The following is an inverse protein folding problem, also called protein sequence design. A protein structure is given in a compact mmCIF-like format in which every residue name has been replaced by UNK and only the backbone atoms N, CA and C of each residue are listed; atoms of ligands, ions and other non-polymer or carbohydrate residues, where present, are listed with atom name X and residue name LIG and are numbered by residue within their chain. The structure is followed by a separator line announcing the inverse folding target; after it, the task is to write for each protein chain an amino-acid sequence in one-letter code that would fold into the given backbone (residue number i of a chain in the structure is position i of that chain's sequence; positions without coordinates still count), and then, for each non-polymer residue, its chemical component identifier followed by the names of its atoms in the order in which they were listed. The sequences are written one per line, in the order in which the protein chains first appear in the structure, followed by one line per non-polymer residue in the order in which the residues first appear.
data_IF_334599914742
#
_entry.id   IF_334599914742
#
_cell.length_a   1.000
_cell.length_b   1.000
_cell.length_c   1.000
_cell.angle_alpha   90.00
_cell.angle_beta   90.00
_cell.angle_gamma   90.00
#
_symmetry.space_group_name_H-M   'P 1'
#
loop_
_entity.id
_entity.type
_entity.pdbx_description
1 polymer ?
#
# COMPACT_ATOMS: atom_id res chain seq x y z
N UNK A 1 -2.04 14.98 28.65
CA UNK A 1 -1.02 14.36 29.24
C UNK A 1 -1.32 12.59 29.58
N UNK A 2 -1.15 11.78 29.03
CA UNK A 2 -1.12 10.06 29.25
C UNK A 2 -0.67 9.75 30.60
N UNK A 3 -1.61 8.94 31.25
CA UNK A 3 -1.89 8.32 32.71
C UNK A 3 -0.13 8.02 32.76
N UNK A 4 0.47 8.15 33.78
CA UNK A 4 1.49 7.60 34.55
C UNK A 4 2.25 6.07 34.20
N UNK A 5 0.81 5.38 33.91
CA UNK A 5 1.52 3.98 34.39
C UNK A 5 1.15 3.19 32.60
N UNK A 6 1.15 3.55 32.02
CA UNK A 6 1.38 2.42 30.67
C UNK A 6 2.21 1.89 30.92
N UNK A 7 2.04 0.72 30.55
CA UNK A 7 2.67 -0.40 30.06
C UNK A 7 3.87 0.01 29.05
N UNK A 8 5.23 -0.10 29.11
CA UNK A 8 5.85 0.08 27.90
C UNK A 8 5.42 0.00 26.73
N UNK A 9 5.28 0.42 25.47
CA UNK A 9 4.63 -0.60 24.07
C UNK A 9 6.18 -1.59 24.14
N UNK A 10 5.66 -2.71 23.87
CA UNK A 10 6.37 -4.06 23.33
C UNK A 10 6.04 -3.38 21.57
N UNK A 11 7.53 -3.34 21.15
CA UNK A 11 7.78 -4.03 19.98
C UNK A 11 7.39 -5.43 19.78
N UNK A 12 6.70 -5.56 18.44
CA UNK A 12 6.41 -7.01 17.72
C UNK A 12 7.76 -7.53 16.98
N UNK A 13 8.85 -8.31 17.52
CA UNK A 13 9.93 -8.79 16.83
C UNK A 13 9.71 -10.07 15.81
N UNK A 14 8.97 -10.85 16.15
CA UNK A 14 8.66 -11.75 15.76
C UNK A 14 6.84 -12.15 15.14
N UNK A 15 6.39 -12.95 14.46
CA UNK A 15 5.11 -13.16 13.93
C UNK A 15 4.21 -13.70 15.35
N UNK A 16 3.41 -12.70 14.26
CA UNK A 16 2.27 -12.56 15.92
C UNK A 16 0.59 -12.32 14.69
N UNK A 17 -0.39 -12.75 16.04
CA UNK A 17 -1.48 -12.49 15.59
C UNK A 17 -2.03 -11.40 16.89
N UNK A 18 -2.90 -10.84 16.89
CA UNK A 18 -3.89 -9.81 17.34
C UNK A 18 -5.28 -10.06 17.33
N UNK A 19 -5.66 -10.92 18.75
CA UNK A 19 -7.01 -11.05 18.63
C UNK A 19 -7.90 -10.18 19.26
N UNK A 20 -9.73 -10.22 19.34
CA UNK A 20 -10.36 -9.64 20.18
C UNK A 20 -10.76 -10.84 20.75
N UNK A 21 -11.66 -10.30 21.91
CA UNK A 21 -12.24 -10.78 22.98
C UNK A 21 -12.96 -12.46 22.07
N UNK A 22 -13.00 -12.62 20.92
CA UNK A 22 -13.86 -13.43 20.40
C UNK A 22 -12.82 -14.36 19.82
N UNK A 23 -11.63 -14.61 20.22
CA UNK A 23 -10.44 -14.76 19.52
C UNK A 23 -10.60 -14.48 17.76
N UNK A 24 -11.25 -13.77 17.02
CA UNK A 24 -11.15 -13.24 15.57
C UNK A 24 -9.98 -12.34 15.74
N UNK A 25 -9.23 -12.69 14.77
CA UNK A 25 -8.17 -11.86 14.07
C UNK A 25 -8.21 -10.48 13.85
N UNK A 26 -7.97 -9.59 14.51
CA UNK A 26 -7.75 -8.15 13.94
C UNK A 26 -6.67 -8.07 13.01
N UNK A 27 -5.26 -8.00 13.63
CA UNK A 27 -4.11 -7.85 12.62
C UNK A 27 -3.13 -9.24 12.90
N UNK A 28 -3.00 -9.25 11.56
CA UNK A 28 -1.58 -10.35 10.90
C UNK A 28 -0.18 -9.68 11.03
N UNK A 29 1.08 -10.17 11.99
CA UNK A 29 2.01 -8.97 12.19
C UNK A 29 2.79 -10.20 11.50
N UNK A 30 3.45 -9.89 10.42
CA UNK A 30 3.91 -11.20 9.48
C UNK A 30 5.47 -10.69 9.41
N UNK A 31 6.35 -10.43 9.88
CA UNK A 31 7.83 -9.87 9.56
C UNK A 31 8.22 -11.00 8.54
N UNK A 32 9.44 -9.84 7.91
CA UNK A 32 9.76 -10.53 6.51
C UNK A 32 9.36 -11.80 6.15
N UNK A 33 8.17 -11.88 5.85
CA UNK A 33 6.85 -12.46 5.14
C UNK A 33 7.10 -12.25 3.57
N UNK A 34 7.47 -11.51 2.74
CA UNK A 34 8.22 -10.95 1.48
C UNK A 34 9.77 -10.93 1.37
N UNK A 35 10.22 -11.53 1.02
CA UNK A 35 11.40 -11.93 0.62
C UNK A 35 11.88 -10.89 0.26
N UNK A 36 13.69 -11.05 0.55
CA UNK A 36 14.30 -10.02 0.19
C UNK A 36 14.35 -9.48 -0.79
N UNK A 37 15.07 -10.33 -2.04
CA UNK A 37 14.78 -9.76 -3.41
C UNK A 37 13.27 -9.24 -3.71
N UNK A 38 12.24 -10.00 -3.16
CA UNK A 38 10.61 -9.17 -3.82
C UNK A 38 10.61 -7.83 -2.67
N UNK A 39 11.09 -7.76 -1.83
CA UNK A 39 11.00 -6.24 -0.98
C UNK A 39 11.55 -5.50 -2.16
N UNK A 40 13.58 -5.51 -2.48
CA UNK A 40 13.76 -5.01 -3.34
C UNK A 40 13.07 -4.83 -4.46
N UNK A 41 12.79 -5.50 -5.15
CA UNK A 41 12.12 -5.73 -6.51
C UNK A 41 10.98 -4.34 -6.30
N UNK A 42 10.37 -4.35 -5.44
CA UNK A 42 8.80 -3.88 -4.93
C UNK A 42 9.62 -2.08 -4.89
N UNK A 43 10.62 -2.10 -3.94
CA UNK A 43 10.92 -0.74 -3.83
C UNK A 43 11.76 0.23 -5.19
N UNK A 44 13.00 -0.72 -5.86
CA UNK A 44 12.87 -0.12 -7.14
C UNK A 44 11.84 0.14 -8.28
N UNK A 45 10.67 -0.80 -8.49
CA UNK A 45 9.15 -0.47 -9.23
C UNK A 45 8.78 0.62 -8.63
N UNK A 46 8.69 0.90 -6.99
CA UNK A 46 8.41 2.35 -7.08
C UNK A 46 8.74 3.71 -7.51
N UNK A 47 10.00 3.67 -7.90
CA UNK A 47 10.64 4.64 -8.32
C UNK A 47 10.37 5.15 -9.67
N UNK A 48 9.47 4.04 -10.49
CA UNK A 48 8.67 4.26 -11.81
C UNK A 48 8.00 5.27 -11.39
N UNK A 49 7.01 5.57 -10.25
CA UNK A 49 5.83 6.16 -9.55
C UNK A 49 6.65 7.72 -8.84
N UNK A 50 7.86 7.69 -8.99
CA UNK A 50 8.31 9.31 -8.62
C UNK A 50 8.00 10.45 -9.50
N UNK A 51 7.38 10.68 -9.75
CA UNK A 51 6.81 11.80 -10.81
C UNK A 51 5.30 11.78 -10.21
N UNK A 52 4.42 10.78 -10.60
CA UNK A 52 3.26 11.07 -10.57
C UNK A 52 2.71 10.78 -8.71
N UNK A 53 3.74 10.11 -8.24
CA UNK A 53 3.37 10.38 -6.46
C UNK A 53 3.82 11.62 -6.12
N UNK A 54 4.99 12.79 -6.59
CA UNK A 54 4.92 13.71 -6.23
C UNK A 54 3.70 15.11 -5.84
N UNK A 55 3.06 14.54 -7.42
CA UNK A 55 2.21 15.28 -7.91
C UNK A 55 0.45 15.59 -6.83
N UNK A 56 0.50 14.43 -6.55
CA UNK A 56 -0.25 13.39 -5.10
C UNK A 56 0.03 14.52 -4.21
N UNK A 57 1.01 15.47 -3.98
CA UNK A 57 1.26 16.55 -2.84
C UNK A 57 0.87 17.80 -3.03
N UNK A 58 -0.33 18.08 -2.56
CA UNK A 58 -0.41 19.93 -3.33
C UNK A 58 0.17 20.76 -3.29
N UNK A 59 0.54 21.22 -4.07
CA UNK A 59 2.06 22.50 -4.16
C UNK A 59 1.40 23.65 -3.44
N UNK A 60 -0.31 23.80 -3.46
CA UNK A 60 -0.94 25.14 -2.29
C UNK A 60 -2.27 24.18 -1.66
N UNK A 61 -1.89 24.63 -0.37
CA UNK A 61 -3.43 24.16 0.46
C UNK A 61 -4.28 25.10 -0.06
N UNK A 62 -5.66 24.18 -0.76
CA UNK A 62 -6.92 25.05 -0.76
C UNK A 62 -7.43 25.42 0.56
N UNK A 63 -7.95 26.31 0.62
CA UNK A 63 -8.26 27.10 1.76
C UNK A 63 -10.19 26.12 2.25
N UNK A 64 -9.55 25.29 3.31
CA UNK A 64 -10.64 24.61 3.74
C UNK A 64 -10.57 22.92 3.14
N UNK A 65 -9.78 22.25 2.48
CA UNK A 65 -9.45 21.57 1.59
C UNK A 65 -8.10 20.49 2.71
N UNK A 66 -8.17 20.03 3.42
CA UNK A 66 -7.03 19.16 4.30
C UNK A 66 -7.36 18.17 4.13
N UNK A 67 -6.75 17.41 3.04
CA UNK A 67 -6.65 15.82 2.85
C UNK A 67 -5.63 15.39 3.41
N UNK A 68 -5.45 14.96 4.74
CA UNK A 68 -4.58 14.80 5.75
C UNK A 68 -3.61 13.47 4.90
N UNK A 69 -4.17 12.65 4.18
CA UNK A 69 -3.00 11.75 3.12
C UNK A 69 -1.93 12.24 2.37
N UNK A 70 -2.12 13.57 1.99
CA UNK A 70 -1.52 14.11 0.90
C UNK A 70 -0.84 15.56 1.65
N UNK A 71 -1.20 15.69 2.48
CA UNK A 71 -0.74 17.09 3.51
C UNK A 71 0.59 17.38 3.32
N UNK A 72 1.66 18.48 2.72
CA UNK A 72 2.63 18.56 2.06
C UNK A 72 3.75 18.10 3.62
N UNK A 73 3.45 18.34 4.66
CA UNK A 73 3.87 19.04 6.32
C UNK A 73 4.09 17.10 6.81
N UNK A 74 3.42 16.12 6.17
CA UNK A 74 3.39 14.96 6.59
C UNK A 74 5.03 14.09 6.31
N UNK A 75 5.19 14.50 5.03
CA UNK A 75 5.90 14.12 4.63
C UNK A 75 7.69 14.33 4.85
N UNK A 76 8.76 13.42 5.03
CA UNK A 76 10.15 13.64 5.63
C UNK A 76 10.66 14.71 4.50
N UNK A 77 11.25 15.34 4.72
CA UNK A 77 12.20 16.52 3.53
C UNK A 77 13.50 15.90 2.95
N UNK A 78 13.82 14.50 3.40
CA UNK A 78 14.97 13.96 2.92
C UNK A 78 14.23 12.54 2.62
N UNK A 79 12.86 12.43 2.06
CA UNK A 79 12.32 10.85 1.61
C UNK A 79 12.87 10.88 0.28
N UNK A 80 13.39 9.69 -0.19
CA UNK A 80 13.67 9.28 -1.80
C UNK A 80 12.36 9.55 -2.37
N UNK A 81 11.14 8.88 -2.15
CA UNK A 81 9.67 8.79 -2.86
C UNK A 81 9.08 9.75 -1.93
N UNK A 82 8.11 10.49 -2.55
CA UNK A 82 6.73 11.35 -1.37
C UNK A 82 5.56 11.22 -2.44
N UNK A 83 4.53 11.40 -1.67
CA UNK A 83 3.02 11.35 -1.98
C UNK A 83 2.43 10.17 -1.32
N UNK A 84 1.14 9.86 -2.57
CA UNK A 84 0.44 8.56 -1.87
C UNK A 84 -0.16 7.79 -3.22
N UNK A 85 -0.08 6.51 -2.84
CA UNK A 85 -0.74 5.81 -3.65
C UNK A 85 -1.64 4.71 -3.41
N UNK A 86 -2.64 4.29 -3.42
CA UNK A 86 -3.78 3.49 -3.18
C UNK A 86 -3.12 2.00 -4.19
N UNK A 87 -2.95 1.03 -3.45
CA UNK A 87 -2.99 0.07 -4.01
C UNK A 87 -4.36 -1.32 -3.54
N UNK A 88 -5.13 -1.50 -4.43
CA UNK A 88 -6.06 -2.65 -4.03
C UNK A 88 -6.11 -3.86 -4.37
N UNK A 89 -5.61 -4.78 -3.75
CA UNK A 89 -4.82 -6.35 -3.92
C UNK A 89 -6.29 -7.31 -4.22
N UNK A 90 -7.10 -7.19 -3.70
CA UNK A 90 -8.74 -7.98 -3.73
C UNK A 90 -9.86 -7.05 -4.22
N UNK A 91 -9.52 -5.88 -4.61
CA UNK A 91 -10.58 -5.18 -5.83
C UNK A 91 -10.60 -5.33 -6.95
N UNK A 92 -9.61 -5.91 -7.70
CA UNK A 92 -9.42 -6.48 -9.00
C UNK A 92 -9.89 -7.90 -9.01
N UNK A 93 -10.21 -8.00 -7.93
CA UNK A 93 -11.59 -9.80 -8.04
C UNK A 93 -12.83 -9.90 -7.57
N UNK A 94 -13.12 -7.99 -7.11
CA UNK A 94 -14.23 -7.73 -6.43
C UNK A 94 -15.36 -7.75 -7.68
N UNK A 95 -14.62 -6.87 -8.88
CA UNK A 95 -15.73 -6.02 -9.79
C UNK A 95 -15.28 -6.86 -11.23
N UNK A 96 -14.52 -7.98 -11.36
CA UNK A 96 -14.45 -8.66 -12.73
C UNK A 96 -14.46 -10.12 -12.36
N UNK A 97 -15.31 -10.18 -14.05
CA UNK A 97 -15.80 -11.95 -13.60
C UNK A 97 -14.79 -12.68 -14.33
N UNK A 98 -14.01 -12.38 -15.08
CA UNK A 98 -13.32 -12.93 -15.50
C UNK A 98 -11.74 -13.35 -15.17
N UNK A 99 -11.00 -13.88 -15.05
CA UNK A 99 -9.71 -14.92 -14.52
C UNK A 99 -8.35 -13.94 -15.21
N UNK A 100 -9.24 -13.31 -16.79
CA UNK A 100 -7.92 -12.66 -17.33
C UNK A 100 -7.54 -11.21 -17.42
N UNK A 101 -8.49 -10.52 -16.65
CA UNK A 101 -8.05 -8.75 -16.25
C UNK A 101 -6.80 -9.17 -15.82
N UNK A 102 -5.93 -7.67 -16.38
CA UNK A 102 -4.70 -7.63 -16.29
C UNK A 102 -4.51 -6.45 -14.52
N UNK A 103 -3.57 -6.32 -13.58
CA UNK A 103 -3.81 -5.37 -12.43
C UNK A 103 -3.71 -3.82 -13.84
N UNK A 104 -4.75 -2.75 -12.93
CA UNK A 104 -4.86 -1.58 -13.88
C UNK A 104 -4.77 -0.38 -12.67
N UNK A 105 -3.68 0.24 -13.26
CA UNK A 105 -3.97 1.94 -12.67
C UNK A 105 -5.45 2.34 -12.55
N UNK A 106 -5.40 3.46 -11.55
CA UNK A 106 -6.66 3.96 -11.64
C UNK A 106 -6.63 5.30 -12.68
N UNK A 107 -7.71 5.81 -13.45
CA UNK A 107 -7.73 6.46 -14.43
C UNK A 107 -6.65 8.26 -14.03
N UNK A 108 -6.84 8.37 -12.73
CA UNK A 108 -6.32 9.80 -12.32
C UNK A 108 -4.60 9.73 -12.13
N UNK A 109 -3.96 7.95 -11.81
CA UNK A 109 -2.75 7.73 -12.29
C UNK A 109 -2.46 7.87 -14.15
N UNK A 110 -3.32 7.31 -15.01
CA UNK A 110 -3.56 7.34 -15.99
C UNK A 110 -3.63 8.49 -16.86
N UNK A 111 -4.14 9.56 -16.37
CA UNK A 111 -4.45 10.89 -17.16
C UNK A 111 -3.09 11.51 -17.35
N UNK A 112 -1.93 11.78 -16.73
CA UNK A 112 -0.44 12.28 -16.55
C UNK A 112 0.21 11.34 -17.82
N UNK A 113 1.33 12.63 -18.62
CA UNK A 113 2.19 12.31 -19.17
C UNK A 113 3.56 11.15 -18.84
N UNK A 114 3.45 10.69 -17.76
CA UNK A 114 3.68 9.62 -17.57
C UNK A 114 3.00 8.36 -17.50
N UNK A 115 2.25 8.21 -18.09
CA UNK A 115 1.60 6.90 -18.40
C UNK A 115 2.57 6.01 -18.85
N UNK A 116 3.34 5.96 -19.65
CA UNK A 116 4.21 4.73 -19.83
C UNK A 116 4.97 3.83 -18.54
N UNK A 117 5.49 5.15 -17.15
CA UNK A 117 6.09 4.56 -16.13
C UNK A 117 4.67 3.66 -15.09
N UNK A 118 3.66 4.64 -15.10
CA UNK A 118 3.09 3.97 -14.36
C UNK A 118 2.73 2.67 -15.12
N UNK A 119 2.19 2.23 -16.16
CA UNK A 119 1.63 0.85 -17.15
C UNK A 119 3.01 0.06 -16.97
N UNK A 120 4.13 0.50 -16.86
CA UNK A 120 5.58 0.12 -16.92
C UNK A 120 5.66 -0.67 -15.02
N UNK A 121 5.33 0.32 -14.22
CA UNK A 121 4.77 -0.16 -12.59
C UNK A 121 3.98 -1.37 -12.62
N UNK A 122 3.09 -0.84 -13.20
CA UNK A 122 1.90 -1.99 -12.87
C UNK A 122 2.42 -3.46 -13.75
N UNK A 123 3.00 -3.47 -14.50
CA UNK A 123 3.66 -4.74 -15.58
C UNK A 123 4.77 -4.97 -14.48
N UNK A 124 5.63 -5.03 -14.60
CA UNK A 124 6.76 -4.90 -13.55
C UNK A 124 6.90 -5.55 -12.06
N UNK A 125 5.29 -4.81 -11.51
CA UNK A 125 4.98 -5.48 -10.24
C UNK A 125 3.81 -6.43 -9.69
N UNK A 126 3.81 -7.10 -11.08
CA UNK A 126 2.47 -8.28 -11.24
C UNK A 126 2.64 -9.47 -10.41
N UNK A 127 3.81 -9.58 -10.46
CA UNK A 127 4.56 -11.23 -9.50
C UNK A 127 4.40 -10.76 -8.23
N UNK A 128 5.11 -9.39 -7.37
CA UNK A 128 4.99 -9.11 -6.14
C UNK A 128 3.15 -9.06 -5.67
N UNK A 129 2.52 -8.03 -6.67
CA UNK A 129 0.96 -7.83 -6.40
C UNK A 129 0.87 -9.59 -6.42
N UNK A 130 0.62 -10.46 -7.14
CA UNK A 130 0.22 -12.52 -6.98
C UNK A 130 0.47 -12.55 -5.55
N UNK A 131 1.95 -12.07 -5.03
CA UNK A 131 2.28 -12.94 -3.41
C UNK A 131 1.25 -11.98 -2.44
N UNK A 132 1.38 -10.91 -2.89
CA UNK A 132 0.57 -10.20 -1.67
C UNK A 132 -0.91 -10.37 -1.96
N UNK A 133 -1.38 -10.87 -2.86
CA UNK A 133 -2.52 -11.09 -2.88
C UNK A 133 -3.24 -12.47 -2.14
N UNK A 134 -2.17 -13.69 -2.65
CA UNK A 134 -2.17 -14.69 -2.05
C UNK A 134 -2.23 -14.42 -0.83
N UNK A 135 -1.52 -13.69 -0.04
CA UNK A 135 -1.16 -13.93 1.31
C UNK A 135 -2.89 -13.41 1.55
N UNK A 136 -2.96 -11.99 1.04
CA UNK A 136 -4.37 -11.66 1.46
C UNK A 136 -5.42 -12.09 1.09
N UNK A 137 -5.62 -13.65 0.39
CA UNK A 137 -6.78 -14.29 -0.10
C UNK A 137 -6.76 -15.40 1.19
N UNK A 138 -5.35 -15.75 1.92
CA UNK A 138 -5.23 -16.38 3.01
C UNK A 138 -5.98 -16.22 4.03
N UNK A 139 -5.74 -14.55 4.38
CA UNK A 139 -6.02 -13.46 5.70
C UNK A 139 -7.45 -13.09 5.91
N UNK A 140 -8.46 -13.60 4.49
CA UNK A 140 -9.96 -12.47 4.23
C UNK A 140 -10.69 -13.55 3.38
N UNK A 141 -10.38 -15.04 3.38
CA UNK A 141 -10.71 -15.41 2.80
C UNK A 141 -12.05 -15.58 2.15
N UNK A 142 -13.33 -14.92 2.67
CA UNK A 142 -14.50 -14.33 2.54
C UNK A 142 -14.50 -13.31 1.05
N UNK A 143 -13.34 -12.45 1.34
CA UNK A 143 -13.10 -11.20 0.26
C UNK A 143 -12.66 -11.92 -1.27
N UNK A 144 -12.32 -13.04 -1.35
CA UNK A 144 -11.53 -13.62 -2.34
C UNK A 144 -12.08 -15.02 -2.87
N UNK A 145 -13.58 -15.11 -1.88
CA UNK A 145 -14.34 -16.50 -2.73
C UNK A 145 -15.09 -15.98 -3.60
#
# INVERSE_FOLDING_TARGET
MLPANSTPWQELQEPALILDRSDNVLVWYLPSAVSQPNQMAIWQNMKMLQEPLGKTIPASLPLGINNWRTHPDLFRMDADLKGAVNVSLAWFQQGHTTISSDPEASALLKEHRAANGVKQWVEQSRDQWAILSGAMAIMHPDMYA
#
